data_IF_399409987832
#
_entry.id   IF_399409987832
#
_cell.length_a   1.000
_cell.length_b   1.000
_cell.length_c   1.000
_cell.angle_alpha   90.00
_cell.angle_beta   90.00
_cell.angle_gamma   90.00
#
_symmetry.space_group_name_H-M   'P 1'
#
loop_
_entity.id
_entity.type
_entity.pdbx_description
1 polymer ?
#
# COMPACT_ATOMS: atom_id res chain seq x y z
N UNK A 1 -21.35 32.10 -17.96
CA UNK A 1 -21.43 30.48 -17.03
C UNK A 1 -20.56 29.67 -17.22
N UNK A 2 -20.08 30.38 -16.08
CA UNK A 2 -18.21 29.59 -15.15
C UNK A 2 -18.91 27.79 -14.90
N UNK A 3 -18.22 27.09 -15.39
CA UNK A 3 -18.07 25.63 -14.83
C UNK A 3 -17.65 25.60 -13.17
N UNK A 4 -18.31 24.66 -12.55
CA UNK A 4 -18.29 25.11 -11.05
C UNK A 4 -16.77 24.01 -11.07
N UNK A 5 -15.72 24.44 -10.88
CA UNK A 5 -14.28 24.38 -10.73
C UNK A 5 -14.13 23.48 -9.49
N UNK A 6 -15.36 22.69 -8.73
CA UNK A 6 -15.25 22.72 -6.96
C UNK A 6 -16.15 21.56 -6.94
N UNK A 7 -16.11 20.67 -7.78
CA UNK A 7 -16.09 19.45 -7.15
C UNK A 7 -15.52 18.66 -5.85
N UNK A 8 -16.34 18.65 -4.68
CA UNK A 8 -15.57 18.12 -3.84
C UNK A 8 -15.20 16.55 -3.75
N UNK A 9 -14.09 16.33 -3.78
CA UNK A 9 -13.96 14.63 -3.63
C UNK A 9 -14.93 14.05 -3.25
N UNK A 10 -14.93 12.93 -3.54
CA UNK A 10 -15.69 11.84 -2.91
C UNK A 10 -15.09 11.80 -1.40
N UNK A 11 -15.82 11.54 0.01
CA UNK A 11 -15.23 11.32 0.89
C UNK A 11 -14.38 10.32 0.83
N UNK A 12 -12.69 10.21 1.06
CA UNK A 12 -12.13 8.80 1.17
C UNK A 12 -12.57 7.96 1.69
N UNK A 13 -12.31 6.81 1.61
CA UNK A 13 -12.90 5.75 2.57
C UNK A 13 -11.85 5.84 3.92
N UNK A 14 -12.31 5.39 4.92
CA UNK A 14 -11.49 5.83 6.20
C UNK A 14 -10.69 4.45 5.84
N UNK A 15 -9.65 4.86 6.58
CA UNK A 15 -8.39 3.72 6.96
C UNK A 15 -8.98 2.19 7.73
N UNK A 16 -8.99 0.88 7.17
CA UNK A 16 -9.56 -0.20 7.75
C UNK A 16 -8.28 -0.67 9.07
N UNK A 17 -7.22 -0.30 8.98
CA UNK A 17 -6.46 -0.33 10.15
C UNK A 17 -5.35 0.58 10.07
N UNK A 18 -4.62 0.99 11.18
CA UNK A 18 -3.12 1.56 11.22
C UNK A 18 -1.94 1.24 10.72
N UNK A 19 -1.18 1.94 9.80
CA UNK A 19 0.03 1.21 9.16
C UNK A 19 1.22 1.27 10.17
N UNK A 20 1.11 1.69 11.40
CA UNK A 20 2.41 1.57 12.18
C UNK A 20 3.50 2.73 11.70
N UNK A 21 5.09 2.07 12.05
CA UNK A 21 5.89 2.49 11.46
C UNK A 21 6.28 1.70 9.97
N UNK A 22 6.40 2.61 9.30
CA UNK A 22 6.66 2.99 7.67
C UNK A 22 8.00 2.66 7.34
N UNK A 23 8.41 1.48 7.34
CA UNK A 23 9.99 1.29 6.22
C UNK A 23 9.90 0.93 4.51
N UNK A 24 11.03 1.77 4.59
CA UNK A 24 11.15 1.34 2.62
C UNK A 24 12.40 0.27 2.70
N UNK A 25 12.97 -0.36 1.29
CA UNK A 25 13.72 -0.73 1.32
C UNK A 25 14.42 0.16 0.82
N UNK A 26 15.43 -0.35 0.65
CA UNK A 26 16.73 1.07 -0.16
C UNK A 26 16.51 1.25 -1.31
N UNK A 27 16.38 0.51 -2.92
CA UNK A 27 15.91 0.88 -3.44
C UNK A 27 14.56 1.48 -3.47
N UNK A 28 13.50 1.57 -3.11
CA UNK A 28 12.50 2.01 -2.56
C UNK A 28 12.24 3.76 -2.41
N UNK A 29 13.41 3.75 -0.93
CA UNK A 29 13.71 4.80 -0.72
C UNK A 29 14.30 5.34 -1.57
N UNK A 30 15.21 4.99 -2.55
CA UNK A 30 15.90 6.15 -3.91
C UNK A 30 14.78 6.38 -5.14
N UNK A 31 13.98 5.21 -4.72
CA UNK A 31 12.99 6.09 -6.17
C UNK A 31 11.80 6.61 -5.48
N UNK A 32 11.65 6.97 -4.11
CA UNK A 32 11.10 8.13 -3.41
C UNK A 32 11.61 9.24 -3.73
N UNK A 33 12.63 9.04 -3.56
CA UNK A 33 13.76 10.30 -3.07
C UNK A 33 14.32 10.80 -4.37
N UNK A 34 13.99 10.31 -5.58
CA UNK A 34 13.56 10.70 -7.10
C UNK A 34 12.66 11.18 -7.76
N UNK A 35 11.52 10.71 -6.61
CA UNK A 35 9.99 11.71 -7.01
C UNK A 35 9.27 10.18 -8.36
N UNK A 36 9.88 9.18 -8.24
CA UNK A 36 9.64 8.51 -9.31
C UNK A 36 8.37 8.00 -8.91
N UNK A 37 7.95 7.71 -7.42
CA UNK A 37 7.02 7.18 -6.59
C UNK A 37 6.68 8.02 -5.26
N UNK A 38 5.38 7.79 -4.97
CA UNK A 38 4.70 8.28 -3.75
C UNK A 38 4.67 7.37 -2.88
N UNK A 39 5.44 6.80 -1.84
CA UNK A 39 5.25 5.76 -0.53
C UNK A 39 4.18 5.85 0.12
N UNK A 40 3.79 7.42 0.30
CA UNK A 40 2.69 7.74 1.11
C UNK A 40 1.07 7.18 0.46
N UNK A 41 1.31 7.35 -0.70
CA UNK A 41 0.15 7.46 -1.43
C UNK A 41 -0.29 5.35 -1.77
N UNK A 42 0.78 4.88 -1.36
CA UNK A 42 0.86 3.67 -1.76
C UNK A 42 0.28 2.97 -0.60
N UNK A 43 0.76 3.17 1.26
CA UNK A 43 0.36 2.97 2.03
C UNK A 43 -1.26 3.53 2.41
N UNK A 44 -1.30 4.58 1.50
CA UNK A 44 -2.71 5.09 1.86
C UNK A 44 -3.67 3.97 1.47
N UNK A 45 -3.78 3.76 0.09
CA UNK A 45 -4.16 2.26 -0.75
C UNK A 45 -4.27 1.64 0.07
N UNK A 46 -3.62 0.52 0.74
CA UNK A 46 -3.21 -0.51 1.53
C UNK A 46 -3.63 -0.33 2.70
N UNK A 47 -3.89 0.72 3.53
CA UNK A 47 -4.50 0.91 4.78
C UNK A 47 -6.12 1.08 4.67
N UNK A 48 -6.61 1.10 2.98
CA UNK A 48 -7.79 1.26 2.61
C UNK A 48 -8.27 0.32 2.27
N UNK A 49 -7.85 -0.88 1.97
CA UNK A 49 -8.09 -2.14 1.57
C UNK A 49 -8.11 -1.98 -0.15
N UNK A 50 -7.49 -0.87 -0.68
CA UNK A 50 -6.94 -1.12 -2.00
C UNK A 50 -6.23 -1.92 -2.43
N UNK A 51 -5.87 -3.06 -2.56
CA UNK A 51 -5.00 -4.41 -2.37
C UNK A 51 -4.21 -4.65 -3.52
N UNK A 52 -4.48 -3.48 -4.69
CA UNK A 52 -3.77 -3.52 -6.09
C UNK A 52 -4.10 -4.97 -6.98
N UNK A 53 -2.77 -5.44 -7.39
CA UNK A 53 -3.14 -6.02 -8.63
C UNK A 53 -3.05 -7.68 -7.52
N UNK A 54 -3.84 -7.98 -6.76
CA UNK A 54 -3.74 -8.76 -6.17
C UNK A 54 -4.71 -10.14 -6.53
N UNK A 55 -4.47 -11.56 -6.48
CA UNK A 55 -5.56 -12.24 -6.66
C UNK A 55 -6.56 -12.38 -5.44
N UNK A 56 -7.83 -13.43 -5.89
CA UNK A 56 -9.20 -13.47 -5.03
C UNK A 56 -8.32 -14.13 -3.43
N UNK A 57 -7.66 -14.89 -3.65
CA UNK A 57 -7.30 -15.42 -2.58
C UNK A 57 -6.38 -14.67 -1.74
N UNK A 58 -5.58 -14.26 -1.77
CA UNK A 58 -4.70 -13.15 -1.23
C UNK A 58 -5.69 -11.67 -0.46
N UNK A 59 -6.47 -11.29 -1.47
CA UNK A 59 -7.67 -10.46 -0.70
C UNK A 59 -8.46 -10.70 0.29
N UNK A 60 -8.85 -11.81 0.66
CA UNK A 60 -9.62 -12.54 1.44
C UNK A 60 -9.13 -12.96 2.10
N UNK A 61 -7.32 -13.25 2.42
CA UNK A 61 -6.65 -13.18 3.06
C UNK A 61 -6.23 -12.18 4.01
N UNK A 62 -6.02 -10.93 3.57
CA UNK A 62 -5.89 -9.56 3.71
C UNK A 62 -7.37 -9.48 4.40
N UNK A 63 -8.53 -9.63 4.18
CA UNK A 63 -9.66 -8.89 4.70
C UNK A 63 -9.62 -9.91 5.86
N UNK A 64 -9.08 -11.08 6.69
CA UNK A 64 -8.95 -12.00 7.69
C UNK A 64 -8.58 -11.25 8.84
N UNK A 65 -7.06 -11.13 7.96
CA UNK A 65 -6.11 -10.31 8.81
C UNK A 65 -6.08 -9.16 9.29
N UNK A 66 -7.19 -8.42 8.54
CA UNK A 66 -7.38 -7.02 9.08
C UNK A 66 -7.75 -7.46 10.50
N UNK A 67 -8.34 -8.07 11.42
CA UNK A 67 -8.68 -8.49 12.50
C UNK A 67 -8.11 -9.48 13.05
N UNK A 68 -7.18 -10.32 12.33
CA UNK A 68 -6.18 -11.33 13.19
C UNK A 68 -4.68 -10.71 12.95
N UNK A 69 -3.85 -11.76 13.33
CA UNK A 69 -2.52 -12.10 13.54
C UNK A 69 -1.84 -12.68 12.50
N UNK A 70 -2.28 -11.91 11.22
CA UNK A 70 -1.54 -12.30 10.09
C UNK A 70 -0.71 -11.24 8.77
N UNK A 71 0.14 -11.50 8.50
CA UNK A 71 0.55 -10.48 7.94
C UNK A 71 -0.75 -10.01 6.36
N UNK A 72 -0.57 -8.42 6.02
CA UNK A 72 -1.78 -8.25 4.79
C UNK A 72 -0.52 -7.69 3.98
N UNK A 73 -0.84 -8.08 2.47
CA UNK A 73 0.13 -7.85 1.44
C UNK A 73 -0.46 -6.94 0.12
N UNK A 74 -0.12 -6.08 -0.81
CA UNK A 74 -0.71 -5.82 -1.55
C UNK A 74 0.39 -5.80 -2.73
N UNK A 75 -0.12 -5.29 -3.78
CA UNK A 75 0.82 -5.40 -5.14
C UNK A 75 0.10 -4.11 -5.99
N UNK A 76 1.35 -3.11 -5.93
CA UNK A 76 0.57 -1.80 -6.86
C UNK A 76 2.04 -1.92 -8.15
N UNK A 77 1.16 -1.99 -9.41
CA UNK A 77 1.93 -2.04 -10.38
C UNK A 77 1.81 -0.19 -10.69
N UNK A 78 3.38 0.13 -10.51
CA UNK A 78 3.71 1.54 -10.89
C UNK A 78 3.74 1.95 -12.25
N UNK A 79 4.46 0.89 -13.35
CA UNK A 79 5.08 0.87 -14.32
C UNK A 79 4.59 0.03 -14.96
N UNK A 80 4.56 -0.96 -16.24
CA UNK A 80 4.56 -2.07 -16.74
C UNK A 80 5.74 -2.79 -16.41
N UNK A 81 6.50 -2.60 -16.05
CA UNK A 81 8.33 -3.16 -15.52
C UNK A 81 8.34 -2.57 -13.97
N UNK A 82 7.18 -2.27 -13.28
CA UNK A 82 7.76 -1.72 -12.04
C UNK A 82 6.75 -2.30 -11.03
N UNK A 83 6.25 -2.70 -10.57
CA UNK A 83 5.64 -3.13 -9.54
C UNK A 83 6.00 -3.41 -7.69
N UNK A 84 5.86 -3.11 -7.02
CA UNK A 84 6.02 -2.35 -5.41
C UNK A 84 4.95 -3.35 -4.93
N UNK A 85 5.62 -4.23 -3.51
CA UNK A 85 4.70 -4.69 -2.82
C UNK A 85 4.76 -3.81 -1.65
N UNK A 86 3.84 -3.53 -0.92
CA UNK A 86 3.21 -2.73 0.47
C UNK A 86 2.97 -4.14 1.18
N UNK A 87 3.67 -4.58 2.32
CA UNK A 87 3.42 -5.21 3.50
C UNK A 87 2.71 -5.02 4.90
N UNK A 88 2.02 -5.21 5.30
CA UNK A 88 2.10 -5.16 6.98
C UNK A 88 2.35 -5.93 7.46
N UNK A 89 3.08 -6.13 8.69
CA UNK A 89 3.29 -7.27 9.94
C UNK A 89 2.18 -7.72 10.27
N UNK A 90 2.16 -9.65 10.98
CA UNK A 90 1.23 -10.28 12.12
C UNK A 90 0.41 -8.87 12.98
N UNK A 91 1.69 -7.87 14.09
CA UNK A 91 1.19 -7.13 14.72
C UNK A 91 0.23 -5.80 14.38
N UNK A 92 0.39 -5.57 13.26
CA UNK A 92 0.37 -4.24 12.41
C UNK A 92 1.10 -3.33 12.80
N UNK A 93 2.56 -3.81 13.27
CA UNK A 93 2.84 -2.44 13.49
C UNK A 93 3.96 -1.98 12.53
N UNK A 94 4.10 -2.97 11.78
CA UNK A 94 5.00 -2.53 10.52
C UNK A 94 4.56 -2.86 9.04
N UNK A 95 4.61 -1.31 8.60
CA UNK A 95 4.50 -1.38 6.92
C UNK A 95 5.57 -1.55 6.08
N UNK A 96 6.11 -1.96 5.58
CA UNK A 96 7.38 -1.91 4.26
C UNK A 96 6.80 -2.01 2.91
N UNK A 97 7.59 -0.71 2.09
CA UNK A 97 7.39 -1.08 0.97
C UNK A 97 8.78 -1.72 0.25
N UNK A 98 8.49 -2.71 -0.54
CA UNK A 98 9.73 -3.60 -1.39
C UNK A 98 9.52 -3.67 -2.52
N UNK A 99 10.68 -3.98 -3.11
CA UNK A 99 10.83 -4.86 -4.67
C UNK A 99 10.31 -6.35 -4.44
N UNK A 100 9.22 -6.62 -5.26
CA UNK A 100 8.95 -8.57 -5.43
C UNK A 100 10.65 -9.31 -5.29
N UNK A 101 11.48 -8.92 -6.01
CA UNK A 101 12.76 -9.61 -5.85
C UNK A 101 13.79 -9.43 -5.06
N UNK A 102 13.38 -8.35 -3.78
CA UNK A 102 14.26 -7.78 -2.61
C UNK A 102 13.74 -9.11 -1.22
N UNK A 103 14.51 -9.51 -1.14
CA UNK A 103 14.82 -10.24 0.55
C UNK A 103 13.55 -9.66 1.44
N UNK A 104 12.67 -10.62 1.75
CA UNK A 104 11.35 -9.95 2.89
C UNK A 104 11.83 -9.28 4.27
N UNK A 105 11.52 -8.56 4.31
CA UNK A 105 12.08 -7.19 5.59
C UNK A 105 11.23 -7.79 6.53
N UNK A 106 10.17 -8.30 6.63
CA UNK A 106 9.35 -8.74 7.55
C UNK A 106 8.42 -10.02 7.42
#
# INVERSE_FOLDING_TARGET
>A
MFPNLFKRPAPQKQPLFAPGTLQLSEKVHWLARKGLIDPLALVQRHVRGDWGETDEATRQANDVAIRGDDPMISHFRITPELVLIVKTSEDHQTTVIQLPEERDMI
#
